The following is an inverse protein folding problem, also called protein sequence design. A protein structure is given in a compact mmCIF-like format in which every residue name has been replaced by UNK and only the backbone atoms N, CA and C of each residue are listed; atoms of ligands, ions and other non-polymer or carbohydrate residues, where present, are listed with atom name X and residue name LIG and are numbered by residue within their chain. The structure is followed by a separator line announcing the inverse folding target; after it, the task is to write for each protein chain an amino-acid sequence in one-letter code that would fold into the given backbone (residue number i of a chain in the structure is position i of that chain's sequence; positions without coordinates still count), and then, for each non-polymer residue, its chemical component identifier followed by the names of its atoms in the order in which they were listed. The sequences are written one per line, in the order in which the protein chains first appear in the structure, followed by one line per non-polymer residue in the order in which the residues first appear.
data_IF_649490796700
#
_entry.id   IF_649490796700
#
_cell.length_a   1.000
_cell.length_b   1.000
_cell.length_c   1.000
_cell.angle_alpha   90.00
_cell.angle_beta   90.00
_cell.angle_gamma   90.00
#
_symmetry.space_group_name_H-M   'P 1'
#
loop_
_entity.id
_entity.type
_entity.pdbx_description
1 polymer ?
#
# COMPACT_ATOMS: atom_id res chain seq x y z
N UNK A 1 -10.81 -19.57 1.69
CA UNK A 1 -10.96 -19.16 3.12
C UNK A 1 -10.90 -17.30 2.60
N UNK A 2 -11.92 -16.48 2.57
CA UNK A 2 -12.85 -15.14 1.69
C UNK A 2 -11.74 -14.94 1.07
N UNK A 3 -11.78 -14.94 -0.56
CA UNK A 3 -10.68 -14.44 -1.13
C UNK A 3 -11.38 -13.35 -2.05
N UNK A 4 -12.82 -13.02 -1.91
CA UNK A 4 -13.35 -11.55 -2.64
C UNK A 4 -13.09 -10.63 -1.19
N UNK A 5 -12.10 -9.52 -1.20
CA UNK A 5 -12.45 -8.61 -0.92
C UNK A 5 -13.66 -7.92 -0.47
N UNK A 6 -14.65 -8.35 -1.15
CA UNK A 6 -16.10 -7.35 -0.79
C UNK A 6 -17.26 -8.41 -0.26
N UNK A 7 -16.64 -9.76 0.14
CA UNK A 7 -17.34 -10.63 0.81
C UNK A 7 -18.02 -10.22 2.27
N UNK A 8 -17.23 -9.34 3.42
CA UNK A 8 -17.15 -8.73 3.93
C UNK A 8 -18.49 -7.90 3.79
N UNK A 9 -18.51 -7.27 3.04
CA UNK A 9 -19.57 -5.94 2.44
C UNK A 9 -21.26 -6.70 2.28
N UNK A 10 -21.22 -8.08 2.12
CA UNK A 10 -22.45 -8.80 2.10
C UNK A 10 -22.46 -9.55 3.36
N UNK A 11 -21.67 -9.55 4.60
CA UNK A 11 -22.75 -9.90 6.23
C UNK A 11 -22.21 -9.26 6.63
N UNK A 12 -21.93 -7.72 6.76
CA UNK A 12 -21.37 -6.58 7.39
C UNK A 12 -22.36 -5.98 8.21
N UNK A 13 -23.39 -5.85 7.74
CA UNK A 13 -24.88 -5.06 9.07
C UNK A 13 -25.51 -6.42 9.55
N UNK A 14 -25.06 -7.68 9.39
CA UNK A 14 -25.34 -8.84 10.32
C UNK A 14 -24.04 -9.06 11.71
N UNK A 15 -23.07 -8.64 11.26
CA UNK A 15 -21.88 -8.64 12.07
C UNK A 15 -21.32 -7.17 12.69
N UNK A 16 -22.26 -6.21 12.30
CA UNK A 16 -21.40 -4.67 12.97
C UNK A 16 -21.31 -4.81 14.47
N UNK A 17 -22.25 -5.44 15.19
CA UNK A 17 -22.22 -5.12 16.72
C UNK A 17 -21.01 -6.80 17.58
N UNK A 18 -20.09 -7.26 16.28
CA UNK A 18 -18.70 -8.08 16.75
C UNK A 18 -18.08 -7.33 17.30
N UNK A 19 -16.58 -7.51 17.45
CA UNK A 19 -15.40 -6.65 17.29
C UNK A 19 -14.54 -7.24 15.84
N UNK A 20 -15.00 -5.85 14.84
CA UNK A 20 -14.15 -6.76 13.82
C UNK A 20 -12.73 -6.39 13.89
N UNK A 21 -11.82 -6.66 13.10
CA UNK A 21 -10.38 -7.03 12.78
C UNK A 21 -10.45 -6.41 11.16
N UNK A 22 -10.12 -4.93 11.29
CA UNK A 22 -10.18 -4.18 9.79
C UNK A 22 -9.05 -3.70 9.43
N UNK A 23 -8.42 -3.39 8.11
CA UNK A 23 -7.57 -2.52 8.14
C UNK A 23 -7.27 -1.34 7.97
N UNK A 24 -8.74 -0.86 7.38
CA UNK A 24 -8.85 0.54 7.57
C UNK A 24 -10.29 0.41 8.31
N UNK A 25 -11.01 2.39 7.95
CA UNK A 25 -12.37 2.24 8.26
C UNK A 25 -12.51 3.20 6.67
N UNK A 26 -12.29 3.01 5.93
CA UNK A 26 -12.27 3.93 4.56
C UNK A 26 -13.25 3.08 3.59
N UNK A 27 -13.72 1.94 3.80
CA UNK A 27 -14.49 1.06 3.56
C UNK A 27 -15.96 1.02 4.20
N UNK A 28 -16.17 1.53 5.69
CA UNK A 28 -17.07 1.27 6.39
C UNK A 28 -18.25 2.22 6.39
N UNK A 29 -19.40 2.12 7.05
CA UNK A 29 -19.76 2.99 6.75
C UNK A 29 -20.00 3.82 8.82
N UNK A 30 -20.61 4.89 9.10
CA UNK A 30 -20.49 5.11 10.25
C UNK A 30 -21.17 4.31 11.16
N UNK A 31 -22.25 3.84 10.61
CA UNK A 31 -22.86 2.81 11.48
C UNK A 31 -22.27 1.27 11.63
N UNK A 32 -21.06 0.81 10.84
CA UNK A 32 -20.76 -0.42 10.43
C UNK A 32 -18.84 -0.13 11.35
N UNK A 33 -18.47 0.65 11.74
CA UNK A 33 -17.34 0.82 12.02
C UNK A 33 -17.12 1.47 13.36
N UNK A 34 -16.60 1.52 14.27
CA UNK A 34 -16.02 2.25 15.40
C UNK A 34 -14.87 2.11 15.88
N UNK A 35 -13.84 2.93 15.90
CA UNK A 35 -12.66 2.97 16.45
C UNK A 35 -13.04 2.51 18.06
N UNK A 36 -13.84 2.60 18.82
CA UNK A 36 -13.90 2.73 20.36
C UNK A 36 -13.92 0.54 20.29
N UNK A 37 -14.56 0.08 19.34
CA UNK A 37 -15.47 -1.58 19.70
C UNK A 37 -14.08 -1.73 18.59
N UNK A 38 -13.50 -1.72 17.60
CA UNK A 38 -12.53 -2.47 16.52
C UNK A 38 -11.85 -2.12 16.17
N UNK A 39 -10.58 -3.22 16.07
CA UNK A 39 -9.08 -2.90 16.26
C UNK A 39 -8.70 -2.86 14.67
N UNK A 40 -7.70 -2.15 14.20
CA UNK A 40 -6.77 -1.73 13.43
C UNK A 40 -6.00 -3.06 13.01
N UNK A 41 -5.95 -3.56 11.79
CA UNK A 41 -4.80 -4.55 12.12
C UNK A 41 -4.20 -4.01 10.80
N UNK A 42 -2.44 -4.05 11.02
CA UNK A 42 -2.15 -3.89 9.78
C UNK A 42 -1.99 -4.75 8.06
N UNK A 43 -2.37 -4.41 7.02
CA UNK A 43 -2.45 -4.79 5.78
C UNK A 43 -1.12 -6.18 5.67
N UNK A 44 -1.71 -7.66 5.38
CA UNK A 44 -0.26 -8.31 5.26
C UNK A 44 -0.34 -8.03 3.21
N UNK A 45 1.41 -7.61 3.78
CA UNK A 45 2.24 -7.90 2.45
C UNK A 45 1.67 -8.87 1.15
N UNK A 46 1.47 -8.12 -0.16
CA UNK A 46 1.58 -9.06 -1.01
C UNK A 46 2.71 -9.82 -1.48
N UNK A 47 3.98 -8.76 -1.07
CA UNK A 47 5.08 -9.22 -2.13
C UNK A 47 6.29 -9.94 -1.39
N UNK A 48 7.02 -10.92 -1.73
CA UNK A 48 7.93 -11.67 -1.09
C UNK A 48 9.00 -10.93 0.10
N UNK A 49 9.24 -11.24 0.94
CA UNK A 49 9.88 -10.56 2.27
C UNK A 49 11.07 -10.53 1.71
N UNK A 50 11.87 -9.45 1.59
CA UNK A 50 13.84 -9.06 1.08
C UNK A 50 14.67 -10.40 1.95
N UNK A 51 15.14 -11.39 0.71
CA UNK A 51 16.08 -12.09 1.39
C UNK A 51 17.43 -12.17 1.65
N UNK A 52 17.98 -10.57 1.41
CA UNK A 52 19.39 -10.88 1.16
C UNK A 52 20.01 -10.66 -0.43
N UNK A 53 18.87 -11.11 -1.13
CA UNK A 53 19.71 -11.66 -2.56
C UNK A 53 20.33 -10.21 -3.27
N UNK A 54 20.45 -8.99 -2.99
CA UNK A 54 20.72 -7.75 -3.40
C UNK A 54 20.87 -6.74 -2.37
N UNK A 55 22.05 -6.35 -1.47
CA UNK A 55 22.62 -5.30 -0.78
C UNK A 55 22.04 -4.19 -0.97
N UNK A 56 21.51 -3.63 -0.19
CA UNK A 56 21.22 -2.25 -0.10
C UNK A 56 21.84 -1.20 -0.81
N UNK A 57 23.60 -1.28 -0.29
CA UNK A 57 24.56 -0.25 -1.84
C UNK A 57 23.70 -1.00 -2.53
N UNK A 58 24.04 -2.04 -3.27
CA UNK A 58 23.98 -2.11 -4.55
C UNK A 58 22.66 -2.38 -5.41
N UNK A 59 21.67 -1.34 -4.72
CA UNK A 59 20.61 -1.14 -5.02
C UNK A 59 20.71 0.01 -6.33
N UNK A 60 20.48 -0.07 -7.43
CA UNK A 60 20.93 0.80 -9.06
C UNK A 60 19.60 1.53 -9.12
N UNK A 61 18.59 0.96 -9.07
CA UNK A 61 17.60 2.34 -9.04
C UNK A 61 16.41 2.70 -7.55
N UNK A 62 16.80 4.27 -8.17
CA UNK A 62 16.52 5.17 -7.13
C UNK A 62 14.95 4.73 -6.67
N UNK A 63 14.03 4.96 -7.51
CA UNK A 63 12.71 5.33 -6.81
C UNK A 63 12.05 4.13 -7.91
N UNK A 64 10.73 3.76 -7.60
CA UNK A 64 9.86 2.34 -7.84
C UNK A 64 8.76 2.90 -7.47
N UNK A 65 7.63 2.19 -8.30
CA UNK A 65 6.15 2.59 -8.18
C UNK A 65 5.90 1.53 -9.20
N UNK A 66 5.16 0.42 -9.18
CA UNK A 66 4.05 -0.50 -9.44
C UNK A 66 2.93 -0.35 -9.20
N UNK A 67 1.60 -0.06 -10.27
CA UNK A 67 -0.23 0.14 -9.58
C UNK A 67 -0.50 0.55 -10.67
N UNK A 68 -2.03 0.41 -10.49
CA UNK A 68 -3.16 0.87 -11.39
C UNK A 68 -2.45 2.80 -11.75
N UNK A 69 -2.53 2.65 -12.62
CA UNK A 69 -2.16 4.33 -13.35
C UNK A 69 -3.90 5.44 -13.36
N UNK A 70 -4.53 4.46 -13.30
CA UNK A 70 -6.12 4.92 -13.34
C UNK A 70 -6.82 4.59 -12.52
N UNK A 71 -6.94 5.32 -11.69
CA UNK A 71 -7.96 5.39 -9.96
C UNK A 71 -8.58 6.58 -10.28
N UNK A 72 -9.76 6.40 -9.76
CA UNK A 72 -10.75 7.65 -9.36
C UNK A 72 -10.32 8.20 -8.44
N UNK A 73 -11.20 9.59 -7.40
CA UNK A 73 -10.82 9.92 -6.69
C UNK A 73 -9.87 10.29 -6.40
N UNK A 74 -8.87 9.80 -5.31
CA UNK A 74 -7.73 10.22 -4.25
C UNK A 74 -6.67 9.66 -4.88
N UNK A 75 -6.73 9.07 -6.50
CA UNK A 75 -5.91 8.84 -7.39
C UNK A 75 -5.29 9.35 -8.92
N UNK A 76 -6.11 10.70 -8.66
CA UNK A 76 -5.22 11.62 -10.06
C UNK A 76 -4.29 11.92 -9.91
N UNK A 77 -3.73 12.35 -8.66
CA UNK A 77 -2.07 12.66 -8.46
C UNK A 77 -1.36 11.04 -9.27
N UNK A 78 -1.80 9.98 -9.49
CA UNK A 78 -1.11 9.07 -9.66
C UNK A 78 -0.74 8.76 -11.69
N UNK A 79 -1.64 9.63 -12.01
CA UNK A 79 -1.77 10.06 -13.64
C UNK A 79 -0.43 10.84 -13.84
N UNK A 80 -0.23 12.13 -12.59
CA UNK A 80 0.41 12.89 -13.01
C UNK A 80 2.00 12.94 -12.43
N UNK A 81 2.20 11.71 -11.35
CA UNK A 81 3.25 11.06 -10.96
C UNK A 81 3.72 10.07 -11.95
N UNK A 82 2.91 9.62 -13.11
CA UNK A 82 3.54 8.80 -13.99
C UNK A 82 4.12 9.56 -15.13
N UNK A 83 3.87 10.55 -15.44
CA UNK A 83 4.23 11.39 -16.51
C UNK A 83 5.23 12.17 -15.68
N UNK A 84 5.52 12.61 -14.81
CA UNK A 84 6.88 12.96 -14.36
C UNK A 84 7.15 12.69 -14.58
N UNK A 85 7.75 11.16 -13.96
CA UNK A 85 8.59 10.06 -13.20
C UNK A 85 9.07 9.64 -14.28
N UNK A 86 8.22 9.34 -15.19
CA UNK A 86 8.31 8.04 -16.15
C UNK A 86 9.56 7.70 -17.31
N UNK A 87 10.16 8.99 -17.48
CA UNK A 87 11.37 9.55 -18.57
C UNK A 87 12.80 10.07 -17.42
N UNK A 88 12.87 9.99 -16.10
CA UNK A 88 13.57 10.01 -14.94
C UNK A 88 14.96 9.30 -15.01
N UNK A 89 15.99 9.45 -15.18
CA UNK A 89 16.74 8.35 -14.88
C UNK A 89 17.02 7.63 -13.41
N UNK A 90 17.21 6.22 -13.21
CA UNK A 90 16.77 5.39 -12.12
C UNK A 90 15.74 5.25 -11.52
N UNK A 91 14.93 5.77 -12.37
CA UNK A 91 13.33 5.57 -11.65
C UNK A 91 12.46 4.60 -12.66
N UNK A 92 11.71 3.88 -12.02
CA UNK A 92 10.76 2.69 -12.57
C UNK A 92 9.43 2.97 -11.96
N UNK A 93 8.34 3.79 -12.96
CA UNK A 93 7.48 3.96 -12.78
C UNK A 93 6.06 2.92 -13.94
N UNK A 94 5.91 2.10 -13.67
CA UNK A 94 4.94 0.66 -14.04
C UNK A 94 3.56 1.09 -13.64
N UNK A 95 2.21 0.75 -14.85
CA UNK A 95 1.24 0.13 -14.67
C UNK A 95 1.11 -1.11 -14.53
N UNK A 96 0.67 -1.32 -13.20
CA UNK A 96 0.38 -2.98 -12.90
C UNK A 96 -1.49 -2.97 -12.80
N UNK A 97 -1.70 -4.05 -12.80
CA UNK A 97 -2.95 -4.94 -12.48
C UNK A 97 -2.85 -5.80 -11.28
N UNK A 98 -3.55 -6.40 -10.77
CA UNK A 98 -3.56 -7.68 -9.99
C UNK A 98 -3.30 -8.64 -10.09
N UNK A 99 -1.86 -9.22 -10.57
CA UNK A 99 -1.67 -10.58 -11.23
C UNK A 99 -0.64 -11.30 -11.00
N UNK A 100 -0.33 -12.45 -10.76
CA UNK A 100 1.13 -13.49 -10.57
C UNK A 100 1.72 -12.50 -11.08
N UNK A 101 2.03 -12.32 -12.15
CA UNK A 101 3.25 -11.53 -12.63
C UNK A 101 3.81 -10.31 -12.09
N UNK A 102 2.75 -9.44 -12.06
CA UNK A 102 2.67 -7.75 -11.56
C UNK A 102 3.57 -8.23 -10.13
N UNK A 103 3.23 -9.33 -9.71
CA UNK A 103 3.49 -9.24 -8.06
C UNK A 103 5.01 -9.63 -8.27
N UNK A 104 5.04 -10.39 -8.89
CA UNK A 104 6.79 -11.13 -8.81
C UNK A 104 7.83 -9.71 -9.62
N UNK A 105 7.29 -9.10 -10.74
CA UNK A 105 7.57 -8.05 -11.01
C UNK A 105 8.16 -6.81 -9.82
N UNK A 106 6.67 -6.56 -9.46
CA UNK A 106 6.93 -6.01 -7.88
C UNK A 106 7.68 -6.21 -6.70
N UNK A 107 7.66 -7.45 -6.36
CA UNK A 107 8.69 -7.91 -5.25
C UNK A 107 10.12 -7.88 -6.01
N UNK A 108 10.43 -7.79 -7.22
CA UNK A 108 11.96 -7.79 -8.07
C UNK A 108 12.34 -6.75 -8.14
N UNK A 109 11.46 -5.46 -8.85
CA UNK A 109 11.36 -3.88 -8.95
C UNK A 109 11.98 -3.03 -6.91
N UNK A 110 11.07 -3.82 -6.33
CA UNK A 110 11.12 -3.29 -4.94
C UNK A 110 12.56 -3.84 -4.23
N UNK A 111 12.70 -5.07 -4.53
CA UNK A 111 13.91 -5.54 -4.08
C UNK A 111 15.29 -4.43 -4.75
N UNK A 112 15.16 -4.33 -5.66
CA UNK A 112 16.62 -3.55 -6.41
C UNK A 112 16.70 -1.86 -6.24
N UNK A 113 15.13 -1.35 -5.53
CA UNK A 113 15.40 -0.20 -5.25
C UNK A 113 15.04 0.59 -4.23
N UNK A 114 15.84 1.52 -3.94
CA UNK A 114 16.03 2.77 -2.65
C UNK A 114 15.19 3.10 -2.15
N UNK A 115 14.04 3.51 -2.61
CA UNK A 115 12.67 4.43 -2.20
C UNK A 115 11.73 3.60 -3.12
N UNK A 116 10.99 3.45 -2.30
CA UNK A 116 9.20 2.85 -3.06
C UNK A 116 8.37 3.58 -2.69
N UNK A 117 7.57 4.42 -4.06
CA UNK A 117 6.87 5.83 -4.19
C UNK A 117 5.67 5.06 -3.17
N UNK A 118 4.84 5.69 -2.70
CA UNK A 118 3.75 5.26 -2.00
C UNK A 118 2.46 6.72 -2.08
N UNK A 119 1.91 6.77 -3.55
CA UNK A 119 0.60 7.41 -3.40
C UNK A 119 -0.59 7.19 -2.70
N UNK A 120 -1.23 8.11 -2.50
CA UNK A 120 -2.40 7.68 -1.40
C UNK A 120 -3.06 6.84 -2.84
N UNK A 121 -4.19 5.99 -1.62
CA UNK A 121 -5.38 5.21 -2.53
C UNK A 121 -6.64 5.93 -1.98
N UNK A 122 -7.17 4.72 -2.54
CA UNK A 122 -8.92 4.85 -2.33
C UNK A 122 -8.99 4.78 -0.40
N UNK A 123 -8.07 3.97 0.01
CA UNK A 123 -7.87 3.45 2.02
C UNK A 123 -6.57 4.41 2.49
N UNK A 124 -6.89 4.83 3.42
CA UNK A 124 -5.75 5.53 4.47
C UNK A 124 -4.33 4.85 4.61
N UNK A 125 -4.70 3.36 4.55
CA UNK A 125 -3.70 2.66 5.23
C UNK A 125 -3.47 1.71 3.54
N UNK A 126 -2.22 1.84 2.54
CA UNK A 126 -2.35 1.40 1.73
C UNK A 126 -1.17 -0.22 2.34
N UNK A 127 -1.59 -1.36 1.39
CA UNK A 127 -1.10 -2.50 1.41
C UNK A 127 0.81 -2.21 1.07
N UNK A 128 0.58 -1.08 0.28
CA UNK A 128 2.12 -1.15 -0.77
C UNK A 128 2.71 -0.10 0.42
N UNK A 129 2.61 0.67 1.38
CA UNK A 129 3.04 0.70 2.34
C UNK A 129 4.49 -0.68 3.19
N UNK A 130 3.54 -1.63 3.48
CA UNK A 130 3.81 -2.96 4.41
C UNK A 130 4.76 -3.40 3.45
N UNK A 131 4.04 -3.58 2.24
CA UNK A 131 4.89 -4.29 0.78
C UNK A 131 6.60 -3.41 1.21
N UNK A 132 6.72 -2.34 0.84
CA UNK A 132 7.85 -1.19 1.03
C UNK A 132 8.80 -2.39 2.40
N UNK A 133 8.57 -1.67 3.67
CA UNK A 133 8.75 -2.41 4.79
C UNK A 133 9.23 -3.69 4.57
N UNK A 134 8.58 -5.03 4.23
CA UNK A 134 9.11 -6.33 4.25
C UNK A 134 10.19 -6.28 2.85
N UNK A 135 10.25 -5.31 1.63
CA UNK A 135 11.48 -5.08 1.13
C UNK A 135 12.43 -4.78 1.21
N UNK A 136 12.58 -3.71 2.97
CA UNK A 136 13.35 -3.33 2.83
C UNK A 136 13.98 -1.76 1.73
N UNK A 137 12.42 -1.24 1.63
CA UNK A 137 12.84 -0.58 0.34
C UNK A 137 11.99 1.25 1.30
N UNK A 138 12.60 2.20 1.17
CA UNK A 138 12.24 2.85 1.92
C UNK A 138 11.25 3.90 1.31
N UNK A 139 10.00 3.96 2.15
CA UNK A 139 8.33 4.16 1.55
C UNK A 139 8.75 6.08 1.45
N UNK A 140 8.42 6.39 0.28
CA UNK A 140 8.17 7.83 0.14
C UNK A 140 6.45 8.02 0.14
N UNK A 141 6.21 8.60 1.02
CA UNK A 141 4.41 8.77 1.09
C UNK A 141 4.51 9.93 0.59
N UNK A 142 3.29 10.20 -0.28
CA UNK A 142 2.61 11.30 -1.00
C UNK A 142 0.88 11.12 -0.90
N UNK A 143 0.98 12.27 0.48
CA UNK A 143 -0.52 12.15 0.71
C UNK A 143 -0.78 13.53 2.12
N UNK A 144 -1.51 14.26 1.88
CA UNK A 144 -1.85 14.98 2.98
C UNK A 144 -2.69 14.69 4.14
N UNK A 145 -3.13 13.14 4.37
CA UNK A 145 -4.34 12.25 5.04
C UNK A 145 -3.80 11.01 5.48
N UNK A 146 -2.39 10.84 5.36
CA UNK A 146 -2.17 9.44 5.87
C UNK A 146 -2.36 9.48 7.31
N UNK A 147 -2.79 8.30 7.89
CA UNK A 147 -2.46 7.77 8.93
C UNK A 147 -1.60 6.88 9.14
N UNK A 148 -0.68 7.25 9.66
CA UNK A 148 0.93 6.82 9.81
C UNK A 148 -0.17 5.67 11.07
N UNK A 149 0.76 3.76 11.16
CA UNK A 149 0.84 3.24 11.99
C UNK A 149 1.45 3.47 13.03
N UNK A 150 0.94 3.27 14.40
CA UNK A 150 1.59 4.14 15.78
C UNK A 150 1.82 5.22 15.65
N UNK A 151 1.43 6.21 15.38
CA UNK A 151 1.17 8.08 15.50
C UNK A 151 1.03 7.88 17.16
N UNK A 152 0.70 7.37 17.90
CA UNK A 152 0.62 7.32 19.24
C UNK A 152 1.90 6.89 20.13
N UNK A 153 2.73 6.37 19.46
CA UNK A 153 3.69 5.22 19.80
C UNK A 153 4.92 5.66 19.19
N UNK A 154 4.95 5.79 17.81
CA UNK A 154 6.30 6.14 16.97
C UNK A 154 6.06 7.81 16.88
N UNK A 155 7.10 8.64 17.35
CA UNK A 155 7.24 9.97 16.71
C UNK A 155 7.94 9.82 15.23
N UNK A 156 6.82 10.54 14.27
CA UNK A 156 7.76 10.35 13.00
C UNK A 156 8.20 12.20 12.36
N UNK A 157 7.93 12.66 12.81
CA UNK A 157 8.89 14.01 12.97
C UNK A 157 10.06 13.98 13.18
#
# INVERSE_FOLDING_TARGET
MASDPNALYKVLDSVKNAVLLVCDFGRLKADQGSLVKDVIVPYSHRINTYNGDISVENRNTLLFFMGNRFRKEGGKIRDLLFQLLENEEDVIVKHGTQSRENRRAATHGMHTSKFCLNPAGDTPSACRLFDSIVSLCVPVVISDSIELPFEDVIDYR
#
